data_IF_680293968150
#
_entry.id   IF_680293968150
#
_cell.length_a   1.000
_cell.length_b   1.000
_cell.length_c   1.000
_cell.angle_alpha   90.00
_cell.angle_beta   90.00
_cell.angle_gamma   90.00
#
_symmetry.space_group_name_H-M   'P 1'
#
loop_
_entity.id
_entity.type
_entity.pdbx_description
1 polymer ?
#
# COMPACT_ATOMS: atom_id res chain seq x y z
N UNK A 1 -4.22 12.26 12.26
CA UNK A 1 -4.08 10.12 12.11
C UNK A 1 -4.08 10.09 13.19
N UNK A 2 -4.94 9.00 13.78
CA UNK A 2 -5.23 9.12 15.27
C UNK A 2 -4.60 8.04 15.92
N UNK A 3 -3.03 7.53 15.94
CA UNK A 3 -2.67 6.83 16.53
C UNK A 3 -1.27 7.01 16.41
N UNK A 4 -0.81 7.75 17.34
CA UNK A 4 1.01 8.60 17.59
C UNK A 4 1.19 7.97 18.96
N UNK A 5 1.13 5.81 18.49
CA UNK A 5 2.34 5.26 19.61
C UNK A 5 3.68 5.52 19.65
N UNK A 6 4.30 6.58 19.95
CA UNK A 6 5.68 6.64 20.19
C UNK A 6 6.23 4.98 20.41
N UNK A 7 6.36 3.99 19.79
CA UNK A 7 7.09 2.76 20.08
C UNK A 7 8.88 3.40 20.06
N UNK A 8 9.23 4.27 21.08
CA UNK A 8 10.55 4.18 21.32
C UNK A 8 11.67 3.39 21.42
N UNK A 9 11.69 2.11 21.20
CA UNK A 9 12.31 0.96 22.00
C UNK A 9 12.19 -0.40 20.84
N UNK A 10 12.03 -0.08 19.28
CA UNK A 10 12.18 -0.79 18.61
C UNK A 10 13.93 -1.01 17.87
N UNK A 11 14.26 -2.13 17.75
CA UNK A 11 16.20 -2.26 17.69
C UNK A 11 16.25 -1.90 16.21
N UNK A 12 17.15 -1.27 16.30
CA UNK A 12 17.58 -0.56 15.01
C UNK A 12 17.46 -0.78 13.85
N UNK A 13 17.61 -2.35 13.80
CA UNK A 13 17.38 -2.88 13.09
C UNK A 13 15.83 -3.43 12.06
N UNK A 14 14.34 -2.87 13.33
CA UNK A 14 13.23 -3.07 12.60
C UNK A 14 13.00 -1.30 12.17
N UNK A 15 13.51 -0.58 12.63
CA UNK A 15 13.40 1.06 12.48
C UNK A 15 14.09 0.94 10.11
N UNK A 16 14.93 -0.21 9.88
CA UNK A 16 16.24 0.05 8.78
C UNK A 16 14.64 -0.36 7.65
N UNK A 17 14.26 -1.42 8.40
CA UNK A 17 13.63 -2.55 7.32
C UNK A 17 12.09 -1.87 7.36
N UNK A 18 11.31 -0.83 8.22
CA UNK A 18 10.44 -0.02 8.01
C UNK A 18 11.06 0.73 6.67
N UNK A 19 11.61 1.83 6.74
CA UNK A 19 12.51 2.32 5.86
C UNK A 19 12.25 2.31 4.68
N UNK A 20 12.59 0.55 4.57
CA UNK A 20 13.18 -0.12 3.08
C UNK A 20 11.71 0.15 2.02
N UNK A 21 10.66 -0.44 3.64
CA UNK A 21 9.56 -0.72 2.45
C UNK A 21 9.13 0.45 2.04
N UNK A 22 8.66 1.60 3.08
CA UNK A 22 8.32 2.80 2.62
C UNK A 22 8.80 3.61 1.34
N UNK A 23 9.96 3.32 1.67
CA UNK A 23 10.65 3.45 -0.23
C UNK A 23 10.26 2.31 -1.50
N UNK A 24 10.40 1.33 -1.04
CA UNK A 24 9.76 0.23 -1.83
C UNK A 24 8.14 0.85 -2.65
N UNK A 25 7.32 0.88 -1.66
CA UNK A 25 5.85 1.23 -1.51
C UNK A 25 6.02 3.09 -2.80
N UNK A 26 6.94 3.74 -2.26
CA UNK A 26 7.24 5.17 -3.14
C UNK A 26 7.32 4.46 -4.24
N UNK A 27 8.57 3.00 -4.47
CA UNK A 27 8.93 3.45 -5.57
C UNK A 27 7.76 2.90 -6.70
N UNK A 28 6.73 1.84 -6.28
CA UNK A 28 6.13 1.45 -6.85
C UNK A 28 5.09 2.42 -7.49
N UNK A 29 4.40 3.24 -6.44
CA UNK A 29 3.54 4.51 -7.23
C UNK A 29 4.12 4.90 -8.07
N UNK A 30 5.25 5.36 -8.34
CA UNK A 30 6.15 6.16 -9.21
C UNK A 30 5.93 5.51 -10.34
N UNK A 31 6.20 4.47 -10.35
CA UNK A 31 6.32 3.08 -11.09
C UNK A 31 5.17 3.14 -11.86
N UNK A 32 3.65 2.72 -11.15
CA UNK A 32 2.58 2.98 -11.42
C UNK A 32 1.88 4.57 -12.49
N UNK A 33 2.82 5.46 -11.85
CA UNK A 33 2.17 7.14 -12.31
C UNK A 33 2.95 6.84 -13.98
N UNK A 34 3.87 6.49 -13.95
CA UNK A 34 4.97 6.59 -14.81
C UNK A 34 3.68 5.43 -16.13
N UNK A 35 3.58 4.83 -15.96
CA UNK A 35 2.67 3.80 -16.69
C UNK A 35 1.71 4.12 -16.80
N UNK A 36 0.91 4.96 -16.11
CA UNK A 36 -0.53 5.55 -17.04
C UNK A 36 -0.04 6.84 -17.37
N UNK A 37 1.07 7.39 -17.14
CA UNK A 37 1.28 8.48 -18.44
C UNK A 37 1.78 8.46 -19.64
N UNK A 38 2.69 7.38 -19.75
CA UNK A 38 2.92 6.58 -21.11
C UNK A 38 1.89 6.40 -21.79
N UNK A 39 1.25 5.14 -20.90
CA UNK A 39 -0.13 4.43 -21.35
C UNK A 39 -1.12 5.30 -21.94
N UNK A 40 -1.47 6.79 -21.54
CA UNK A 40 -2.38 7.62 -21.94
C UNK A 40 -1.93 8.72 -22.95
N UNK A 41 -0.56 8.94 -23.43
CA UNK A 41 0.55 8.43 -24.68
C UNK A 41 0.11 7.94 -25.54
N UNK A 42 -0.05 6.36 -25.42
CA UNK A 42 -0.47 5.85 -26.53
C UNK A 42 -1.67 5.45 -26.77
N UNK A 43 -2.55 5.98 -26.26
CA UNK A 43 -4.00 5.88 -26.46
C UNK A 43 -4.49 6.92 -27.90
N UNK A 44 -3.33 8.19 -27.91
CA UNK A 44 -3.30 9.02 -28.88
C UNK A 44 -3.31 8.27 -30.66
N UNK A 45 -3.02 7.04 -30.62
CA UNK A 45 -2.62 6.44 -31.89
C UNK A 45 -3.24 4.76 -31.85
N UNK A 46 -4.11 4.87 -32.82
CA UNK A 46 -4.35 3.44 -33.21
C UNK A 46 -3.70 1.78 -32.51
N UNK A 47 -2.24 2.04 -33.41
CA UNK A 47 -1.21 1.42 -33.41
C UNK A 47 -1.09 1.14 -32.07
N UNK A 48 -0.45 2.02 -31.13
CA UNK A 48 -0.28 1.69 -29.77
C UNK A 48 -1.44 1.55 -28.61
N UNK A 49 -2.77 1.64 -29.45
CA UNK A 49 -3.50 0.72 -28.28
C UNK A 49 -3.93 -0.07 -27.70
N UNK A 50 -3.56 -1.06 -27.87
CA UNK A 50 -3.08 -2.41 -27.34
C UNK A 50 -2.16 -2.41 -26.46
N UNK A 51 -0.63 -1.76 -26.60
CA UNK A 51 0.78 -1.67 -25.75
C UNK A 51 -0.16 -0.44 -24.71
N UNK A 52 -0.76 0.81 -25.22
CA UNK A 52 -1.45 1.51 -23.86
C UNK A 52 -2.08 0.39 -23.04
N UNK A 53 -3.39 -0.08 -23.23
CA UNK A 53 -4.09 -0.80 -22.10
C UNK A 53 -3.42 -1.87 -21.40
N UNK A 54 -2.20 -2.42 -22.10
CA UNK A 54 -1.39 -3.23 -21.03
C UNK A 54 -0.61 -2.56 -20.17
N UNK A 55 0.29 -1.19 -20.36
CA UNK A 55 0.68 -0.37 -19.85
C UNK A 55 -0.11 0.18 -18.31
N UNK A 56 -1.40 0.27 -18.77
CA UNK A 56 -2.70 0.48 -17.90
C UNK A 56 -3.13 -0.28 -16.87
N UNK A 57 -2.99 -1.53 -17.36
CA UNK A 57 -3.33 -2.69 -16.62
C UNK A 57 -2.04 -2.83 -15.43
N UNK A 58 -1.34 -2.43 -16.12
CA UNK A 58 0.15 -3.53 -15.36
C UNK A 58 0.21 -1.74 -14.26
N UNK A 59 0.14 -0.53 -14.25
CA UNK A 59 -0.22 0.79 -13.57
C UNK A 59 -1.04 0.18 -12.21
N UNK A 60 -2.36 0.16 -12.93
CA UNK A 60 -3.28 -0.68 -11.98
C UNK A 60 -3.03 -1.31 -10.80
N UNK A 61 -2.54 -2.45 -11.65
CA UNK A 61 -2.15 -3.42 -10.81
C UNK A 61 -0.83 -2.98 -9.15
N UNK A 62 0.03 -2.30 -10.17
CA UNK A 62 1.08 -1.78 -9.13
C UNK A 62 0.26 -0.25 -8.22
N UNK A 63 -0.92 0.06 -8.45
CA UNK A 63 -1.61 1.37 -7.80
C UNK A 63 -2.08 0.72 -6.82
N UNK A 64 -2.55 -0.59 -7.11
CA UNK A 64 -3.31 -0.83 -5.89
C UNK A 64 -3.12 -1.66 -5.03
N UNK A 65 -1.87 -1.78 -4.74
CA UNK A 65 -0.96 -2.99 -4.26
C UNK A 65 -0.76 -1.69 -2.60
N UNK A 66 -0.50 -0.64 -2.70
CA UNK A 66 -0.74 -0.18 -1.47
C UNK A 66 -1.70 0.14 -0.78
N UNK A 67 -2.95 0.24 -0.98
CA UNK A 67 -4.04 0.54 -0.49
C UNK A 67 -4.58 -0.55 -0.18
N UNK A 68 -4.03 -1.70 -0.56
CA UNK A 68 -4.73 -3.05 -0.10
C UNK A 68 -3.99 -3.26 1.07
N UNK A 69 -2.69 -2.77 1.17
CA UNK A 69 -1.69 -3.40 2.11
C UNK A 69 -2.03 -2.12 3.34
N UNK A 70 -2.71 -1.13 3.22
CA UNK A 70 -3.12 -0.11 4.22
C UNK A 70 -4.06 -0.69 4.55
N UNK A 71 -5.17 -1.11 3.87
CA UNK A 71 -6.34 -1.87 4.26
C UNK A 71 -6.08 -3.06 4.84
N UNK A 72 -5.48 -3.81 4.58
CA UNK A 72 -5.17 -4.84 5.37
C UNK A 72 -4.49 -4.66 6.63
N UNK A 73 -3.75 -3.89 6.84
CA UNK A 73 -3.16 -3.75 8.08
C UNK A 73 -4.25 -2.74 9.11
N UNK A 74 -5.15 -2.10 8.66
CA UNK A 74 -6.54 -1.43 9.62
C UNK A 74 -7.20 -2.75 10.15
N UNK A 75 -7.73 -3.46 9.27
CA UNK A 75 -8.44 -4.49 9.08
C UNK A 75 -7.70 -5.68 10.28
N UNK A 76 -6.82 -5.73 10.55
CA UNK A 76 -6.01 -6.25 11.19
C UNK A 76 -6.18 -5.92 12.65
N UNK A 77 -5.78 -4.66 12.24
CA UNK A 77 -5.95 -3.62 14.04
C UNK A 77 -7.18 -3.76 14.41
N UNK A 78 -8.43 -3.64 13.89
CA UNK A 78 -9.56 -3.57 14.33
C UNK A 78 -10.00 -4.95 15.16
N UNK A 79 -9.32 -6.10 14.27
CA UNK A 79 -10.02 -7.49 14.87
C UNK A 79 -9.16 -7.94 16.12
N UNK A 80 -8.11 -7.43 16.20
CA UNK A 80 -6.78 -7.03 17.53
C UNK A 80 -7.55 -6.37 19.17
N UNK A 81 -8.54 -5.19 18.32
CA UNK A 81 -9.16 -4.52 19.24
C UNK A 81 -10.12 -5.24 19.82
N UNK A 82 -10.75 -5.64 18.81
CA UNK A 82 -12.21 -5.96 19.11
C UNK A 82 -11.97 -7.35 20.29
N UNK A 83 -11.18 -8.15 20.00
CA UNK A 83 -10.49 -9.55 20.77
C UNK A 83 -10.25 -8.60 22.24
N UNK A 84 -9.56 -7.45 22.38
CA UNK A 84 -9.24 -7.10 23.52
C UNK A 84 -10.33 -6.57 24.62
N UNK A 85 -11.37 -6.22 23.61
CA UNK A 85 -12.20 -5.66 24.25
C UNK A 85 -13.42 -6.56 24.78
N UNK A 86 -13.61 -7.91 23.92
CA UNK A 86 -14.45 -9.23 24.40
C UNK A 86 -13.54 -10.15 26.01
N UNK A 87 -12.08 -9.97 25.51
CA UNK A 87 -11.47 -10.59 26.91
C UNK A 87 -12.08 -9.96 27.99
N UNK A 88 -11.55 -8.34 28.04
CA UNK A 88 -12.01 -7.46 29.69
C UNK A 88 -13.53 -7.93 29.64
N UNK A 89 -14.51 -8.16 29.24
CA UNK A 89 -16.16 -8.49 28.98
C UNK A 89 -16.03 -10.18 29.96
N UNK A 90 -15.05 -11.01 29.45
CA UNK A 90 -15.51 -12.27 29.76
C UNK A 90 -14.92 -12.25 31.68
N UNK A 91 -13.95 -11.54 31.85
CA UNK A 91 -13.26 -10.92 33.07
C UNK A 91 -14.22 -10.28 34.31
N UNK A 92 -15.19 -9.76 33.66
CA UNK A 92 -16.43 -9.10 34.84
C UNK A 92 -17.39 -10.43 35.14
#
# INVERSE_FOLDING_TARGET
>A
MLFSRDRQHGSDRQRRIYAAFEIVYTLVDFTAAILFVIGSIMFFSPDWERFGTWLFLTGSLCFAAKPTLRLVRELKLAAIGDVDDLADRLEK
#
